data_IF_526117401683
#
_entry.id   IF_526117401683
#
_cell.length_a   1.000
_cell.length_b   1.000
_cell.length_c   1.000
_cell.angle_alpha   90.00
_cell.angle_beta   90.00
_cell.angle_gamma   90.00
#
_symmetry.space_group_name_H-M   'P 1'
#
loop_
_entity.id
_entity.type
_entity.pdbx_description
1 polymer ?
#
# COMPACT_ATOMS: atom_id res chain seq x y z
N UNK A 1 -4.51 11.91 0.63
CA UNK A 1 -5.67 12.58 0.16
C UNK A 1 -5.76 13.40 -0.90
N UNK A 2 -4.93 14.69 -1.02
CA UNK A 2 -4.71 15.25 -1.80
C UNK A 2 -4.03 14.93 -3.10
N UNK A 3 -3.13 13.42 -3.11
CA UNK A 3 -2.15 13.35 -3.90
C UNK A 3 -2.92 12.46 -4.62
N UNK A 4 -4.23 11.81 -4.21
CA UNK A 4 -4.83 10.39 -5.16
C UNK A 4 -5.65 10.75 -6.56
N UNK A 5 -6.21 12.11 -6.99
CA UNK A 5 -6.15 12.69 -8.13
C UNK A 5 -5.20 12.91 -8.74
N UNK A 6 -3.64 13.61 -8.32
CA UNK A 6 -2.67 13.00 -8.72
C UNK A 6 -1.81 12.50 -9.68
N UNK A 7 -2.35 11.09 -8.67
CA UNK A 7 -1.73 9.71 -9.15
C UNK A 7 -2.06 9.16 -10.30
N UNK A 8 -3.66 9.51 -10.43
CA UNK A 8 -4.63 8.98 -11.05
C UNK A 8 -4.33 9.52 -12.74
N UNK A 9 -3.91 10.69 -12.56
CA UNK A 9 -3.57 11.54 -13.77
C UNK A 9 -2.54 11.00 -14.17
N UNK A 10 -1.51 10.80 -13.58
CA UNK A 10 -0.08 10.45 -13.95
C UNK A 10 -0.47 8.95 -14.47
N UNK A 11 -1.23 8.07 -14.42
CA UNK A 11 -1.29 6.75 -14.74
C UNK A 11 -2.13 6.67 -16.06
N UNK A 12 -3.25 7.94 -16.44
CA UNK A 12 -3.99 8.60 -17.56
C UNK A 12 -2.46 8.78 -18.22
N UNK A 13 -1.85 9.75 -18.23
CA UNK A 13 -0.89 9.91 -18.95
C UNK A 13 -0.13 9.30 -19.62
N UNK A 14 0.05 7.97 -19.02
CA UNK A 14 1.42 7.04 -18.97
C UNK A 14 0.97 6.53 -20.57
N UNK A 15 -0.57 6.13 -19.94
CA UNK A 15 -1.67 5.56 -21.20
C UNK A 15 -1.67 6.16 -22.65
N UNK A 16 -1.50 7.83 -21.82
CA UNK A 16 -1.52 8.48 -23.34
C UNK A 16 -0.82 8.30 -24.33
N UNK A 17 0.90 7.90 -23.68
CA UNK A 17 1.70 8.14 -23.77
C UNK A 17 2.34 6.87 -24.68
N UNK A 18 1.96 5.77 -23.74
CA UNK A 18 1.91 4.55 -24.81
C UNK A 18 1.07 4.32 -25.91
N UNK A 19 0.08 4.81 -26.25
CA UNK A 19 -0.87 4.78 -27.67
C UNK A 19 -0.03 5.80 -28.22
N UNK A 20 0.77 7.05 -27.63
CA UNK A 20 1.30 7.89 -28.80
C UNK A 20 2.92 6.80 -29.13
N UNK A 21 3.01 6.14 -28.51
CA UNK A 21 4.67 5.61 -28.67
C UNK A 21 3.87 3.97 -29.84
N UNK A 22 2.91 3.55 -29.05
CA UNK A 22 1.99 2.73 -30.45
C UNK A 22 1.86 2.89 -31.37
N UNK A 23 1.63 4.06 -31.48
CA UNK A 23 1.46 4.79 -33.13
C UNK A 23 2.22 5.46 -34.22
N UNK A 24 3.65 5.35 -33.03
CA UNK A 24 5.10 5.55 -33.94
C UNK A 24 5.79 4.27 -34.38
N UNK A 25 5.71 3.23 -33.84
CA UNK A 25 5.97 1.53 -34.64
C UNK A 25 5.66 1.48 -35.52
N UNK A 26 6.28 0.36 -36.03
CA UNK A 26 6.65 0.40 -37.36
C UNK A 26 4.97 -0.17 -37.79
N UNK A 27 4.66 0.31 -39.23
CA UNK A 27 3.51 -0.58 -39.58
C UNK A 27 2.99 -1.92 -39.80
N UNK A 28 4.01 -2.67 -39.31
CA UNK A 28 3.81 -4.47 -39.48
C UNK A 28 3.74 -4.58 -38.25
N UNK A 29 3.98 -3.72 -37.06
CA UNK A 29 3.33 -4.26 -35.78
C UNK A 29 2.37 -3.07 -34.75
N UNK A 30 1.91 -2.67 -36.26
CA UNK A 30 0.74 -1.07 -35.33
C UNK A 30 0.16 -1.42 -35.01
N UNK A 31 -0.65 -2.89 -35.14
CA UNK A 31 -2.06 -3.00 -34.70
C UNK A 31 -1.72 -4.20 -33.92
N UNK A 32 -0.51 -4.63 -33.65
CA UNK A 32 0.21 -5.05 -31.84
C UNK A 32 0.02 -4.33 -30.86
N UNK A 33 1.11 -3.20 -30.77
CA UNK A 33 1.24 -1.91 -30.04
C UNK A 33 0.33 -1.06 -29.72
N UNK A 34 -1.15 -1.26 -30.84
CA UNK A 34 -2.03 -0.24 -30.14
C UNK A 34 -3.22 -0.85 -29.66
N UNK A 35 -3.02 -2.65 -30.34
CA UNK A 35 -4.07 -3.11 -29.25
C UNK A 35 -3.45 -3.31 -27.67
N UNK A 36 -2.02 -3.35 -27.47
CA UNK A 36 -1.38 -3.35 -25.53
C UNK A 36 -1.44 -1.86 -25.24
N UNK A 37 -1.58 -1.22 -25.88
CA UNK A 37 -1.48 0.29 -25.86
C UNK A 37 -2.75 1.06 -25.37
N UNK A 38 -4.02 0.45 -26.22
CA UNK A 38 -5.33 0.74 -25.68
C UNK A 38 -5.79 -0.05 -24.48
N UNK A 39 -5.59 -1.91 -24.52
CA UNK A 39 -5.81 -2.66 -23.20
C UNK A 39 -5.48 -2.23 -22.24
N UNK A 40 -4.17 -1.35 -22.16
CA UNK A 40 -3.45 -0.81 -20.85
C UNK A 40 -4.28 0.96 -20.84
N UNK A 41 -5.03 1.29 -21.42
CA UNK A 41 -5.61 2.49 -21.31
C UNK A 41 -6.91 2.42 -20.63
N UNK A 42 -8.03 1.22 -20.94
CA UNK A 42 -9.03 0.89 -20.87
C UNK A 42 -8.94 0.26 -19.59
N UNK A 43 -8.47 -0.77 -19.31
CA UNK A 43 -7.77 -1.09 -18.00
C UNK A 43 -8.06 0.74 -16.78
N UNK A 44 -7.15 1.01 -16.84
CA UNK A 44 -6.64 2.24 -16.48
C UNK A 44 -8.03 3.18 -16.37
N UNK A 45 -8.60 2.87 -17.32
CA UNK A 45 -9.59 4.59 -17.13
C UNK A 45 -11.15 3.74 -16.41
N UNK A 46 -11.20 2.11 -17.13
CA UNK A 46 -11.92 1.76 -16.14
C UNK A 46 -11.81 1.27 -14.66
N UNK A 47 -10.56 1.29 -13.99
CA UNK A 47 -10.00 0.92 -13.01
C UNK A 47 -10.51 2.42 -12.09
N UNK A 48 -9.94 3.10 -12.61
CA UNK A 48 -10.60 4.99 -12.33
C UNK A 48 -12.01 5.30 -12.24
N UNK A 49 -13.03 4.96 -13.05
CA UNK A 49 -13.98 4.61 -13.08
C UNK A 49 -14.48 4.26 -11.47
N UNK A 50 -14.15 2.56 -11.26
CA UNK A 50 -14.73 2.02 -10.53
C UNK A 50 -14.29 2.45 -9.11
N UNK A 51 -12.76 2.87 -8.73
CA UNK A 51 -11.98 3.01 -7.92
C UNK A 51 -12.12 4.34 -6.90
N UNK A 52 -12.28 5.57 -7.82
CA UNK A 52 -12.21 6.88 -7.72
C UNK A 52 -13.97 7.80 -8.06
N UNK A 53 -14.88 6.95 -8.92
CA UNK A 53 -16.23 7.51 -9.05
C UNK A 53 -17.19 6.88 -8.14
N UNK A 54 -16.65 5.16 -7.35
CA UNK A 54 -18.21 4.43 -6.33
C UNK A 54 -17.11 5.33 -5.49
N UNK A 55 -17.90 6.24 -4.44
CA UNK A 55 -18.09 6.42 -2.93
C UNK A 55 -17.44 5.79 -2.07
N UNK A 56 -17.82 4.50 -1.97
CA UNK A 56 -17.22 3.61 -0.86
C UNK A 56 -16.16 3.00 -1.16
N UNK A 57 -15.71 3.00 -2.76
CA UNK A 57 -14.33 1.97 -3.19
C UNK A 57 -13.60 2.97 -3.02
N UNK A 58 -13.15 4.38 -3.22
CA UNK A 58 -12.31 5.33 -3.20
C UNK A 58 -11.79 5.07 -1.78
N UNK A 59 -12.47 4.94 -0.74
CA UNK A 59 -11.84 5.19 0.38
C UNK A 59 -11.16 3.82 0.80
N UNK A 60 -11.33 3.26 0.13
CA UNK A 60 -9.84 1.28 -0.14
C UNK A 60 -8.57 1.71 -0.05
N UNK A 61 -8.33 2.10 -0.94
CA UNK A 61 -7.06 2.71 -1.54
C UNK A 61 -6.28 3.87 -1.27
N UNK A 62 -7.35 4.64 -0.26
CA UNK A 62 -6.36 5.99 0.79
C UNK A 62 -6.27 5.24 2.11
N UNK A 63 -7.46 4.42 2.53
CA UNK A 63 -6.90 3.83 4.28
C UNK A 63 -5.80 2.80 3.84
N UNK A 64 -6.01 2.22 2.55
CA UNK A 64 -4.78 0.79 2.50
C UNK A 64 -3.32 1.50 2.83
N UNK A 65 -3.39 2.91 1.41
CA UNK A 65 -1.71 3.38 1.48
C UNK A 65 -1.64 4.50 2.73
N UNK A 66 -2.20 4.79 3.45
CA UNK A 66 -2.67 5.55 4.84
C UNK A 66 -1.65 4.54 6.12
N UNK A 67 -2.07 3.44 5.78
CA UNK A 67 -1.56 2.35 6.59
C UNK A 67 -0.39 1.47 6.18
N UNK A 68 0.11 1.59 5.11
CA UNK A 68 1.08 1.45 4.76
C UNK A 68 2.20 2.67 4.54
N UNK A 69 2.04 3.41 4.31
CA UNK A 69 2.82 4.76 5.05
C UNK A 69 3.04 5.06 6.52
N UNK A 70 2.48 4.80 7.19
CA UNK A 70 2.06 4.65 8.37
C UNK A 70 3.25 3.71 9.11
N UNK A 71 3.07 2.92 8.86
CA UNK A 71 3.97 1.31 9.11
C UNK A 71 5.87 1.44 8.57
N UNK A 72 5.53 2.08 7.35
CA UNK A 72 6.92 2.59 6.75
C UNK A 72 7.68 4.01 7.23
N UNK A 73 6.51 4.63 8.34
CA UNK A 73 7.23 5.72 8.91
C UNK A 73 7.39 5.58 10.26
N UNK A 74 6.99 4.04 10.40
CA UNK A 74 7.64 3.22 11.64
C UNK A 74 9.12 2.73 11.78
N UNK A 75 9.23 1.92 10.61
CA UNK A 75 10.06 0.75 10.12
C UNK A 75 10.68 1.19 8.86
N UNK A 76 11.53 2.38 8.56
CA UNK A 76 12.08 2.39 7.64
C UNK A 76 12.21 1.24 6.38
N UNK A 77 12.96 0.23 7.30
CA UNK A 77 13.40 -1.16 6.23
C UNK A 77 12.26 -1.15 5.19
N UNK A 78 10.97 -1.27 5.91
CA UNK A 78 9.83 -1.76 5.63
C UNK A 78 9.97 -1.02 4.30
N UNK A 79 9.88 0.01 4.09
CA UNK A 79 9.76 0.05 2.34
C UNK A 79 10.25 0.23 1.44
N UNK A 80 11.73 -0.33 1.91
CA UNK A 80 12.76 -1.29 0.83
C UNK A 80 12.04 -2.55 0.67
N UNK A 81 12.05 -3.40 1.79
CA UNK A 81 11.57 -4.77 1.93
C UNK A 81 10.62 -4.94 0.46
N UNK A 82 9.20 -3.84 1.04
CA UNK A 82 7.89 -3.75 -0.08
C UNK A 82 8.52 -3.62 -1.21
N UNK A 83 9.01 -2.93 -1.75
CA UNK A 83 9.81 -2.63 -2.88
C UNK A 83 10.11 -3.80 -3.52
N UNK A 84 10.86 -3.97 -2.52
CA UNK A 84 11.75 -5.42 -3.27
C UNK A 84 11.09 -6.29 -3.70
N UNK A 85 9.75 -6.83 -2.58
CA UNK A 85 8.71 -7.95 -2.15
C UNK A 85 7.82 -7.75 -3.67
N UNK A 86 7.55 -6.37 -3.82
CA UNK A 86 5.86 -6.12 -4.55
C UNK A 86 6.69 -6.41 -6.07
N UNK A 87 8.00 -5.50 -6.40
CA UNK A 87 8.48 -5.37 -7.70
C UNK A 87 9.36 -6.33 -8.57
N UNK A 88 10.06 -7.04 -7.72
CA UNK A 88 11.04 -8.03 -8.14
C UNK A 88 10.77 -9.84 -7.54
N UNK A 89 10.29 -10.05 -6.37
CA UNK A 89 10.23 -11.12 -5.57
C UNK A 89 8.55 -11.86 -6.24
N UNK A 90 7.44 -10.93 -6.01
CA UNK A 90 6.07 -11.63 -6.62
C UNK A 90 6.45 -11.31 -7.99
N UNK A 91 6.82 -10.35 -8.57
CA UNK A 91 6.90 -10.52 -10.59
C UNK A 91 7.47 -12.48 -10.23
N UNK A 92 8.91 -12.29 -10.07
CA UNK A 92 9.69 -13.54 -10.01
C UNK A 92 8.88 -14.97 -9.74
N UNK A 93 8.27 -15.02 -8.87
CA UNK A 93 7.44 -16.16 -8.60
C UNK A 93 6.74 -16.09 -9.50
N UNK A 94 5.76 -14.94 -9.80
CA UNK A 94 4.61 -15.47 -11.15
C UNK A 94 5.19 -15.55 -12.22
N UNK A 95 6.70 -15.38 -13.01
CA UNK A 95 7.59 -15.75 -14.15
C UNK A 95 7.42 -16.57 -13.71
N UNK A 96 8.31 -17.26 -12.45
CA UNK A 96 8.49 -18.95 -12.54
C UNK A 96 7.68 -19.80 -12.65
N UNK A 97 6.35 -19.36 -11.94
CA UNK A 97 4.91 -20.50 -11.97
C UNK A 97 4.44 -20.10 -13.60
N UNK A 98 4.32 -18.95 -14.53
CA UNK A 98 4.42 -19.20 -15.75
C UNK A 98 5.20 -20.21 -16.52
N UNK A 99 6.10 -20.44 -16.55
CA UNK A 99 7.23 -21.18 -17.07
C UNK A 99 7.26 -22.44 -16.69
N UNK A 100 6.55 -22.83 -15.15
CA UNK A 100 6.54 -24.16 -14.61
C UNK A 100 4.94 -24.84 -15.18
N UNK A 101 4.02 -24.32 -15.29
CA UNK A 101 3.04 -24.70 -16.43
C UNK A 101 1.63 -23.54 -15.89
N UNK A 102 0.42 -23.34 -16.07
CA UNK A 102 -0.73 -22.68 -15.66
C UNK A 102 -1.59 -23.35 -14.88
N UNK A 103 -1.14 -24.28 -14.22
CA UNK A 103 -1.53 -24.92 -13.44
C UNK A 103 -1.53 -25.01 -11.67
N UNK A 104 -0.02 -24.62 -11.46
CA UNK A 104 -0.13 -24.11 -10.15
C UNK A 104 0.03 -22.47 -10.05
N UNK A 105 -0.40 -22.08 -10.46
CA UNK A 105 -0.78 -20.70 -10.75
C UNK A 105 -1.56 -20.82 -10.43
N UNK A 106 -2.52 -20.61 -11.03
CA UNK A 106 -3.89 -21.28 -10.95
C UNK A 106 -4.57 -20.98 -9.12
N UNK A 107 -3.61 -22.43 -8.44
CA UNK A 107 -3.62 -22.93 -7.44
C UNK A 107 -3.60 -22.25 -6.66
N UNK A 108 -2.63 -21.71 -6.74
CA UNK A 108 -1.94 -20.39 -5.68
C UNK A 108 -2.95 -19.13 -5.59
N UNK A 109 -3.65 -18.75 -6.75
CA UNK A 109 -3.82 -17.77 -6.88
C UNK A 109 -5.57 -17.90 -5.99
N UNK A 110 -5.77 -18.73 -6.21
CA UNK A 110 -7.28 -19.41 -5.72
C UNK A 110 -6.78 -19.76 -4.10
N UNK A 111 -5.52 -19.85 -3.53
CA UNK A 111 -5.61 -20.32 -1.98
C UNK A 111 -5.67 -18.85 -1.14
N UNK A 112 -4.95 -17.95 -2.39
CA UNK A 112 -4.49 -16.62 -1.88
C UNK A 112 -5.94 -15.58 -1.83
N UNK A 113 -6.45 -15.90 -2.64
CA UNK A 113 -8.36 -15.00 -2.87
C UNK A 113 -8.70 -15.84 -1.99
N UNK A 114 -8.86 -17.05 -1.50
CA UNK A 114 -9.83 -18.00 -0.16
C UNK A 114 -9.23 -17.09 1.35
N UNK A 115 -7.78 -17.21 1.40
CA UNK A 115 -7.76 -16.73 2.23
C UNK A 115 -7.57 -15.53 2.90
N UNK A 116 -7.73 -14.50 1.55
CA UNK A 116 -7.86 -12.76 1.94
C UNK A 116 -9.56 -12.67 2.15
N UNK A 117 -10.38 -13.40 1.23
CA UNK A 117 -11.55 -13.62 1.67
C UNK A 117 -12.34 -13.72 3.09
N UNK A 118 -11.51 -15.28 3.33
CA UNK A 118 -11.92 -15.58 4.72
C UNK A 118 -11.09 -14.59 5.96
N UNK A 119 -10.34 -14.25 5.48
CA UNK A 119 -9.54 -12.84 6.77
C UNK A 119 -10.21 -11.87 6.49
N UNK A 120 -10.97 -10.93 5.32
CA UNK A 120 -11.87 -10.44 4.98
C UNK A 120 -13.32 -10.56 5.57
N UNK A 121 -13.60 -11.54 5.85
CA UNK A 121 -14.66 -12.33 6.56
C UNK A 121 -15.45 -12.05 7.87
N UNK A 122 -14.09 -12.36 8.56
CA UNK A 122 -13.45 -12.61 9.90
C UNK A 122 -13.69 -11.18 10.39
N UNK A 123 -12.78 -10.55 9.81
CA UNK A 123 -12.54 -8.91 9.99
C UNK A 123 -14.07 -8.03 9.96
N UNK A 124 -14.89 -8.45 9.65
CA UNK A 124 -16.11 -7.79 9.24
C UNK A 124 -16.87 -8.43 10.18
N UNK A 125 -17.05 -9.80 10.44
CA UNK A 125 -17.75 -10.60 11.27
C UNK A 125 -17.00 -9.83 12.98
N UNK A 126 -15.68 -9.26 13.19
CA UNK A 126 -15.37 -9.25 14.55
C UNK A 126 -15.77 -7.46 14.59
N UNK A 127 -16.09 -6.98 13.60
CA UNK A 127 -16.47 -4.99 13.68
C UNK A 127 -17.88 -5.12 13.59
N UNK A 128 -18.78 -5.90 12.89
CA UNK A 128 -20.04 -6.16 13.54
C UNK A 128 -20.65 -6.69 14.29
N UNK A 129 -20.41 -8.14 14.46
CA UNK A 129 -20.89 -9.16 15.48
C UNK A 129 -20.35 -9.69 15.99
N UNK A 130 -19.58 -9.40 17.05
CA UNK A 130 -18.15 -9.93 17.71
C UNK A 130 -18.87 -11.12 18.56
N UNK A 131 -19.68 -10.70 19.32
CA UNK A 131 -20.81 -11.78 20.15
C UNK A 131 -20.98 -13.19 19.79
N UNK A 132 -21.03 -13.10 18.28
CA UNK A 132 -21.15 -14.66 17.46
C UNK A 132 -20.20 -15.24 16.99
N UNK A 133 -18.73 -15.17 17.33
CA UNK A 133 -17.73 -15.54 16.85
C UNK A 133 -16.74 -16.49 17.96
N UNK A 134 -16.62 -17.20 17.62
CA UNK A 134 -16.30 -18.29 18.83
C UNK A 134 -14.52 -17.66 19.10
N UNK A 135 -14.23 -17.88 20.28
CA UNK A 135 -13.29 -16.90 21.25
C UNK A 135 -11.72 -16.89 20.46
N UNK A 136 -11.22 -18.28 19.70
CA UNK A 136 -10.41 -18.37 19.10
C UNK A 136 -9.91 -16.90 17.87
N UNK A 137 -11.34 -16.67 16.88
CA UNK A 137 -11.60 -15.59 15.92
C UNK A 137 -11.78 -14.50 16.23
N UNK A 138 -11.94 -14.23 17.74
CA UNK A 138 -12.37 -12.51 18.27
C UNK A 138 -10.97 -11.89 18.11
N UNK A 139 -10.06 -12.54 18.26
CA UNK A 139 -8.62 -12.12 18.65
C UNK A 139 -7.52 -13.02 17.75
N UNK A 140 -6.71 -12.03 16.94
CA UNK A 140 -5.49 -12.66 16.35
C UNK A 140 -4.60 -13.09 17.14
N UNK A 141 -4.30 -13.01 18.70
CA UNK A 141 -3.40 -13.47 19.40
C UNK A 141 -3.24 -14.97 19.45
N UNK A 142 -4.13 -15.89 19.24
CA UNK A 142 -3.31 -17.07 19.29
C UNK A 142 -2.14 -17.32 17.39
N UNK A 143 -1.86 -16.31 17.36
CA UNK A 143 -0.97 -16.53 15.84
C UNK A 143 0.34 -15.84 16.55
N UNK A 144 1.37 -16.17 16.15
CA UNK A 144 2.67 -16.25 16.41
C UNK A 144 2.77 -14.85 16.18
N UNK A 145 4.22 -14.17 16.86
CA UNK A 145 4.09 -12.69 16.92
C UNK A 145 4.89 -11.97 15.38
N UNK A 146 5.70 -12.99 14.91
CA UNK A 146 6.29 -12.18 13.69
C UNK A 146 5.66 -12.34 12.47
N UNK A 147 3.92 -12.76 12.95
CA UNK A 147 2.60 -12.71 11.92
C UNK A 147 2.14 -11.89 12.30
N UNK A 148 1.88 -11.31 13.61
CA UNK A 148 0.84 -10.14 14.96
C UNK A 148 1.76 -8.83 14.10
N UNK A 149 3.16 -8.63 14.21
CA UNK A 149 3.76 -7.76 14.31
C UNK A 149 4.94 -7.77 13.40
N UNK A 150 5.62 -6.77 13.16
CA UNK A 150 6.79 -6.18 12.43
C UNK A 150 7.92 -6.06 13.56
N UNK A 151 7.37 -6.37 14.88
CA UNK A 151 8.59 -5.20 15.95
C UNK A 151 9.77 -6.70 16.12
N UNK A 152 9.39 -8.15 15.68
CA UNK A 152 10.75 -8.74 15.80
C UNK A 152 11.53 -9.06 14.65
N UNK A 153 11.02 -8.70 13.98
CA UNK A 153 11.98 -8.39 12.12
C UNK A 153 12.54 -7.19 12.49
N UNK A 154 11.95 -5.83 13.03
CA UNK A 154 12.75 -4.86 13.46
C UNK A 154 14.01 -5.09 14.71
N UNK A 155 13.92 -5.71 15.49
CA UNK A 155 14.58 -5.37 16.79
C UNK A 155 15.67 -6.43 16.53
N UNK A 156 15.73 -7.65 15.66
CA UNK A 156 16.40 -8.87 15.40
C UNK A 156 17.51 -8.97 14.23
N UNK A 157 16.99 -8.30 13.21
CA UNK A 157 17.13 -8.45 12.02
C UNK A 157 18.16 -7.29 11.55
N UNK A 158 17.11 -5.61 11.49
CA UNK A 158 17.33 -4.74 10.58
C UNK A 158 17.97 -3.63 11.70
N UNK A 159 17.78 -3.32 13.60
CA UNK A 159 18.26 -2.55 14.22
C UNK A 159 19.67 -3.03 14.15
N UNK A 160 20.66 -4.06 14.06
CA UNK A 160 21.61 -4.33 14.40
C UNK A 160 22.37 -3.56 12.90
N UNK A 161 21.98 -3.73 11.71
CA UNK A 161 21.86 -3.35 10.26
C UNK A 161 22.07 -1.82 10.33
N UNK A 162 21.17 -1.36 10.95
CA UNK A 162 20.96 -0.03 10.94
C UNK A 162 21.91 1.10 11.75
N UNK A 163 22.65 -0.01 12.87
CA UNK A 163 24.08 0.94 13.41
C UNK A 163 25.19 0.61 12.99
N UNK A 164 25.19 0.13 11.62
CA UNK A 164 26.37 0.01 11.16
C UNK A 164 26.00 1.50 9.71
N UNK A 165 25.15 2.15 9.26
CA UNK A 165 24.84 2.90 8.67
C UNK A 165 25.02 4.28 9.58
N UNK A 166 25.84 5.55 8.96
CA UNK A 166 26.29 6.90 9.81
C UNK A 166 25.41 7.45 9.33
N UNK A 167 24.53 7.45 7.97
CA UNK A 167 23.48 8.16 7.81
C UNK A 167 22.22 7.79 8.62
N UNK A 168 22.08 7.11 9.04
CA UNK A 168 20.72 6.96 9.72
C UNK A 168 20.85 7.78 11.53
N UNK A 169 21.93 8.18 12.06
CA UNK A 169 22.12 9.17 13.46
C UNK A 169 21.44 10.66 12.88
N UNK A 170 22.09 10.74 11.77
CA UNK A 170 21.22 12.14 11.52
C UNK A 170 19.81 12.49 11.15
N UNK A 171 19.08 11.25 10.23
CA UNK A 171 17.82 11.28 10.23
C UNK A 171 16.71 11.19 11.66
N UNK A 172 17.32 10.61 12.68
CA UNK A 172 16.83 10.52 14.22
C UNK A 172 16.82 12.21 14.80
N UNK A 173 18.17 13.32 14.41
CA UNK A 173 18.12 13.83 15.24
C UNK A 173 17.06 14.93 14.45
N UNK A 174 16.85 15.00 12.72
CA UNK A 174 15.81 15.95 12.64
C UNK A 174 14.59 15.80 12.85
N UNK A 175 14.15 14.69 12.79
CA UNK A 175 12.43 13.93 13.20
C UNK A 175 12.33 14.52 15.07
N UNK A 176 13.11 14.51 15.52
CA UNK A 176 13.24 14.91 17.09
C UNK A 176 12.87 16.07 16.86
N UNK A 177 13.59 16.99 16.51
CA UNK A 177 14.08 18.67 16.43
C UNK A 177 12.29 19.16 15.45
N UNK A 178 11.90 18.62 14.66
CA UNK A 178 10.55 19.06 14.08
C UNK A 178 9.66 18.95 15.01
N UNK A 179 9.78 17.28 16.01
CA UNK A 179 8.57 17.40 16.91
C UNK A 179 8.53 18.09 18.13
N UNK A 180 9.51 18.29 18.20
CA UNK A 180 9.30 19.56 19.47
C UNK A 180 9.43 21.53 19.31
N UNK A 181 9.78 21.75 17.57
CA UNK A 181 9.33 22.88 17.02
C UNK A 181 7.51 22.78 16.94
N UNK A 182 7.13 21.95 16.77
CA UNK A 182 5.84 21.45 16.80
C UNK A 182 4.84 21.35 18.02
N UNK A 183 5.84 21.26 19.47
CA UNK A 183 4.82 21.41 20.79
C UNK A 183 5.24 22.26 20.85
N UNK A 184 6.49 23.09 20.57
CA UNK A 184 6.47 24.52 21.01
C UNK A 184 5.52 25.80 20.06
N UNK A 185 5.10 25.35 18.86
CA UNK A 185 4.07 25.96 18.04
C UNK A 185 2.93 25.63 18.27
N UNK A 186 2.43 24.97 19.12
CA UNK A 186 1.20 24.22 20.03
C UNK A 186 0.72 26.18 20.47
N UNK A 187 -0.48 26.49 20.25
CA UNK A 187 -0.97 27.20 20.33
C UNK A 187 -1.80 26.76 21.78
N UNK A 188 -1.24 27.88 22.83
CA UNK A 188 -1.61 27.49 24.36
C UNK A 188 -2.72 27.16 24.49
N UNK A 189 -3.12 26.69 25.78
CA UNK A 189 -4.32 26.33 26.05
C UNK A 189 -5.62 27.75 25.90
N UNK A 190 -4.55 28.69 26.81
CA UNK A 190 -4.84 30.29 27.10
C UNK A 190 -5.26 31.06 26.13
N UNK A 191 -4.64 30.59 24.27
CA UNK A 191 -4.97 31.55 23.48
C UNK A 191 -6.00 30.23 22.87
N UNK A 192 -6.47 29.55 22.60
CA UNK A 192 -7.73 28.74 22.12
C UNK A 192 -8.91 29.30 23.31
N UNK A 193 -8.80 29.28 24.55
CA UNK A 193 -10.02 30.20 25.24
C UNK A 193 -10.16 31.14 24.34
N UNK A 194 -9.21 32.14 24.90
CA UNK A 194 -9.57 33.62 24.54
C UNK A 194 -10.54 33.75 23.18
N UNK A 195 -9.80 32.42 21.78
CA UNK A 195 -10.32 32.84 20.98
C UNK A 195 -11.74 31.82 20.76
N UNK A 196 -12.35 31.34 21.59
CA UNK A 196 -13.43 30.59 21.71
C UNK A 196 -14.43 31.97 22.49
N UNK A 197 -14.06 32.39 23.52
CA UNK A 197 -14.59 33.62 23.97
C UNK A 197 -14.95 35.12 23.19
N UNK A 198 -14.40 34.63 21.53
CA UNK A 198 -14.48 35.61 20.39
C UNK A 198 -15.21 35.60 19.36
N UNK A 199 -16.41 34.25 19.46
CA UNK A 199 -16.67 33.65 18.61
C UNK A 199 -18.50 33.43 19.07
#
# INVERSE_FOLDING_TARGET
ERMYPTVLGANIGTCITGVLAALSADASKLALTLQVAYAHLFFNLTGIFIWYSIWPLRQVPIRLAKALGDTTAKYRWFALAYLAVCFFIVPAIFMGFSLAGDAPLLVLITLCLITAVFVGFVNVMQARFPERLPHKLRTWAWLPEPLRSLRPYDEHIFAPMGRFCICCKTAKSTSVELKNVKAELAPSNLELAIAAERM
#
